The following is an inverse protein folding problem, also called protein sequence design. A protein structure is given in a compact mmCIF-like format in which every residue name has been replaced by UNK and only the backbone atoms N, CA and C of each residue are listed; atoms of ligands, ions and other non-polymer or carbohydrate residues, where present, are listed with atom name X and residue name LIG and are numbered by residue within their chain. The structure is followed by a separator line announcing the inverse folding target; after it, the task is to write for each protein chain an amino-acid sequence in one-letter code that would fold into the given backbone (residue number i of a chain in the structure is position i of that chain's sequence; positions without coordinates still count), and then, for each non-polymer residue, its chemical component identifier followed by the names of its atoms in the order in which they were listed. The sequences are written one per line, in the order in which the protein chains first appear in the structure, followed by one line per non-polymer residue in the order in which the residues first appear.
data_IF_408235390140
#
_entry.id   IF_408235390140
#
_cell.length_a   1.000
_cell.length_b   1.000
_cell.length_c   1.000
_cell.angle_alpha   90.00
_cell.angle_beta   90.00
_cell.angle_gamma   90.00
#
_symmetry.space_group_name_H-M   'P 1'
#
loop_
_entity.id
_entity.type
_entity.pdbx_description
1 polymer ?
#
# COMPACT_ATOMS: atom_id res chain seq x y z
N UNK A 1 -18.14 -54.35 10.89
CA UNK A 1 -18.05 -53.62 9.32
C UNK A 1 -18.57 -52.32 10.39
N UNK A 2 -17.62 -51.87 10.77
CA UNK A 2 -18.19 -50.38 11.10
C UNK A 2 -17.44 -49.60 10.74
N UNK A 3 -18.17 -48.59 9.65
CA UNK A 3 -18.06 -47.48 9.57
C UNK A 3 -17.08 -46.29 10.44
N UNK A 4 -15.87 -45.90 9.50
CA UNK A 4 -14.72 -44.81 9.68
C UNK A 4 -14.78 -43.76 8.97
N UNK A 5 -16.28 -43.23 8.56
CA UNK A 5 -16.59 -42.26 7.68
C UNK A 5 -16.23 -40.93 8.79
N UNK A 6 -15.05 -40.71 9.33
CA UNK A 6 -14.64 -39.99 10.27
C UNK A 6 -14.66 -38.21 9.10
N UNK A 7 -15.71 -37.29 9.30
CA UNK A 7 -15.84 -36.59 8.85
C UNK A 7 -14.78 -35.37 9.20
N UNK A 8 -14.30 -35.14 7.55
CA UNK A 8 -13.57 -34.10 7.57
C UNK A 8 -14.30 -32.86 7.63
N UNK A 9 -15.13 -32.45 8.61
CA UNK A 9 -15.62 -31.16 9.28
C UNK A 9 -14.05 -30.46 9.68
N UNK A 10 -13.70 -29.29 8.51
CA UNK A 10 -13.18 -28.16 8.82
C UNK A 10 -12.05 -27.97 9.64
N UNK A 11 -10.83 -28.63 9.24
CA UNK A 11 -10.06 -28.22 9.65
C UNK A 11 -9.57 -26.69 9.51
N UNK A 12 -9.38 -25.48 9.77
CA UNK A 12 -9.23 -24.09 9.39
C UNK A 12 -7.90 -24.58 8.75
N UNK A 13 -7.32 -23.21 7.92
CA UNK A 13 -6.30 -23.21 7.59
C UNK A 13 -4.76 -23.43 8.79
N UNK A 14 -4.10 -24.53 8.96
CA UNK A 14 -2.80 -24.36 9.55
C UNK A 14 -1.77 -22.97 10.09
N UNK A 15 -1.71 -23.32 11.04
CA UNK A 15 -0.29 -21.60 10.95
C UNK A 15 0.31 -20.86 9.55
N UNK A 16 1.03 -22.09 8.96
CA UNK A 16 1.24 -21.77 7.33
C UNK A 16 -0.06 -20.94 6.42
N UNK A 17 -0.64 -21.27 6.20
CA UNK A 17 -2.03 -20.99 5.80
C UNK A 17 -2.60 -19.45 6.10
N UNK A 18 -2.45 -19.57 7.43
CA UNK A 18 -2.49 -17.87 8.32
C UNK A 18 -1.35 -17.59 8.30
N UNK A 19 -0.07 -18.01 8.24
CA UNK A 19 0.43 -16.97 8.01
C UNK A 19 1.47 -16.47 6.13
N UNK A 20 1.00 -17.37 5.55
CA UNK A 20 0.95 -17.13 4.18
C UNK A 20 -0.31 -16.05 3.86
N UNK A 21 -1.41 -16.07 4.51
CA UNK A 21 -2.34 -14.91 4.00
C UNK A 21 -1.53 -13.41 3.74
N UNK A 22 -2.00 -12.75 2.17
CA UNK A 22 -1.37 -11.88 2.36
C UNK A 22 -1.74 -10.89 3.54
N UNK A 23 -2.91 -10.58 3.75
CA UNK A 23 -3.95 -9.95 4.63
C UNK A 23 -3.26 -9.81 6.05
N UNK A 24 -2.67 -11.31 6.02
CA UNK A 24 -2.37 -11.53 8.28
C UNK A 24 -1.71 -10.33 8.72
N UNK A 25 -0.63 -9.85 8.08
CA UNK A 25 0.33 -9.05 8.87
C UNK A 25 -0.09 -7.87 8.78
N UNK A 26 -1.11 -7.62 8.25
CA UNK A 26 -1.61 -5.49 7.77
C UNK A 26 -3.14 -5.22 8.33
N UNK A 27 -3.17 -4.42 8.65
CA UNK A 27 -4.39 -3.33 8.52
C UNK A 27 -5.26 -3.51 7.09
N UNK A 28 -6.07 -4.20 7.50
CA UNK A 28 -6.81 -4.00 5.97
C UNK A 28 -8.21 -3.37 6.30
N UNK A 29 -9.10 -3.23 5.34
CA UNK A 29 -10.83 -2.99 5.14
C UNK A 29 -11.50 -3.39 4.24
N UNK A 30 -12.68 -3.79 4.12
CA UNK A 30 -13.35 -3.96 3.04
C UNK A 30 -13.96 -3.00 2.74
N UNK A 31 -14.25 -2.36 1.19
CA UNK A 31 -14.98 -1.05 0.80
C UNK A 31 -15.72 -1.64 -0.35
N UNK A 32 -16.94 -0.85 -0.11
CA UNK A 32 -17.49 -1.12 -1.39
C UNK A 32 -17.60 0.26 -2.00
N UNK A 33 -17.23 -0.09 -3.08
CA UNK A 33 -17.24 1.31 -4.59
C UNK A 33 -18.37 0.93 -5.37
N UNK A 34 -19.20 1.92 -5.02
CA UNK A 34 -20.40 2.27 -5.84
C UNK A 34 -19.87 2.69 -7.89
N UNK A 35 -19.15 3.44 -7.80
CA UNK A 35 -18.67 3.42 -8.99
C UNK A 35 -18.47 2.37 -9.88
N UNK A 36 -18.00 1.44 -9.30
CA UNK A 36 -17.72 0.27 -9.72
C UNK A 36 -18.13 -0.90 -9.69
N UNK A 37 -19.94 -0.49 -9.59
CA UNK A 37 -21.21 -1.47 -9.41
C UNK A 37 -21.54 -2.30 -8.35
N UNK A 38 -21.24 -1.44 -7.02
CA UNK A 38 -21.19 -1.65 -5.53
C UNK A 38 -20.10 -2.79 -5.41
N UNK A 39 -18.71 -2.74 -6.29
CA UNK A 39 -18.05 -4.15 -6.19
C UNK A 39 -17.02 -3.84 -5.12
N UNK A 40 -16.81 -4.99 -3.86
CA UNK A 40 -16.28 -4.93 -2.53
C UNK A 40 -15.24 -5.77 -2.82
N UNK A 41 -14.17 -4.66 -2.57
CA UNK A 41 -12.84 -4.49 -2.85
C UNK A 41 -12.33 -4.51 -1.40
N UNK A 42 -10.95 -4.70 -1.15
CA UNK A 42 -10.26 -5.16 0.31
C UNK A 42 -9.21 -3.78 0.05
N UNK A 43 -8.75 -3.21 0.60
CA UNK A 43 -7.53 -2.26 1.09
C UNK A 43 -6.63 -2.88 1.76
N UNK A 44 -5.44 -2.76 1.87
CA UNK A 44 -4.79 -3.11 2.46
C UNK A 44 -3.32 -1.84 3.10
N UNK A 45 -2.91 -1.76 4.52
CA UNK A 45 -2.13 -1.03 4.66
C UNK A 45 -0.82 -1.11 3.62
N UNK A 46 0.16 -0.55 3.57
CA UNK A 46 1.18 -0.56 2.52
C UNK A 46 2.19 -1.23 3.38
N UNK A 47 2.85 -2.80 3.30
CA UNK A 47 4.63 -2.44 3.45
C UNK A 47 5.21 -1.65 3.17
N UNK A 48 6.69 -2.19 3.89
CA UNK A 48 7.47 -1.25 3.45
C UNK A 48 8.41 -0.97 2.16
N UNK A 49 8.30 -2.02 1.31
CA UNK A 49 8.45 -2.42 -0.20
C UNK A 49 7.06 -1.42 -0.89
N UNK A 50 6.30 -1.59 -0.39
CA UNK A 50 4.73 -0.64 -1.51
C UNK A 50 5.47 0.66 -1.05
N UNK A 51 5.81 1.10 0.08
CA UNK A 51 5.83 2.57 0.19
C UNK A 51 6.70 3.00 -0.45
N UNK A 52 8.35 2.09 -0.03
CA UNK A 52 9.17 2.40 -1.60
C UNK A 52 8.58 2.68 -2.85
N UNK A 53 8.18 1.32 -3.10
CA UNK A 53 7.61 1.81 -4.92
C UNK A 53 6.66 3.12 -5.18
N UNK A 54 5.86 3.30 -3.60
CA UNK A 54 5.54 4.68 -4.59
C UNK A 54 6.42 5.66 -4.65
N UNK A 55 7.27 6.01 -3.48
CA UNK A 55 8.36 7.16 -3.14
C UNK A 55 9.20 7.22 -4.60
N UNK A 56 9.29 6.33 -5.00
CA UNK A 56 10.17 6.10 -6.69
C UNK A 56 9.32 6.53 -7.44
N UNK A 57 8.15 6.29 -7.68
CA UNK A 57 7.00 6.75 -8.43
C UNK A 57 7.13 8.64 -8.27
N UNK A 58 7.24 9.10 -7.06
CA UNK A 58 6.82 10.38 -6.29
C UNK A 58 8.22 11.15 -7.22
N UNK A 59 9.20 10.89 -7.05
CA UNK A 59 10.23 11.34 -7.52
C UNK A 59 10.77 10.92 -8.63
N UNK A 60 10.19 9.86 -9.57
CA UNK A 60 10.58 10.18 -10.78
C UNK A 60 9.74 11.42 -11.68
N UNK A 61 8.44 11.56 -10.87
CA UNK A 61 7.29 12.72 -11.76
C UNK A 61 7.87 14.01 -11.29
N UNK A 62 8.57 14.13 -9.95
CA UNK A 62 9.13 15.44 -9.26
C UNK A 62 10.72 15.70 -10.35
N UNK A 63 10.89 14.68 -11.06
CA UNK A 63 12.43 14.73 -11.95
C UNK A 63 13.16 14.85 -10.77
N UNK A 64 13.09 14.13 -9.54
CA UNK A 64 14.81 14.40 -8.66
C UNK A 64 15.53 12.94 -9.36
N UNK A 65 16.85 13.69 -9.19
CA UNK A 65 17.73 12.82 -9.49
C UNK A 65 18.53 12.63 -8.01
N UNK A 66 19.35 10.81 -8.11
CA UNK A 66 20.48 10.30 -7.19
C UNK A 66 21.43 11.42 -6.97
N UNK A 67 21.63 12.09 -6.03
CA UNK A 67 23.15 12.52 -5.81
C UNK A 67 22.56 14.38 -5.32
N UNK A 68 20.90 14.44 -5.65
CA UNK A 68 20.49 16.14 -5.46
C UNK A 68 20.62 16.12 -3.69
N UNK A 69 20.20 17.30 -3.69
CA UNK A 69 20.53 17.55 -1.82
C UNK A 69 19.13 17.92 -1.60
N UNK A 70 18.58 17.86 -0.10
CA UNK A 70 17.66 17.50 0.43
C UNK A 70 16.66 19.08 -0.09
N UNK A 71 17.08 20.42 0.08
CA UNK A 71 16.14 21.38 -0.92
C UNK A 71 15.98 21.74 -1.99
N UNK A 72 16.80 21.33 -2.63
CA UNK A 72 16.44 20.51 -3.99
C UNK A 72 15.36 19.67 -4.48
N UNK A 73 15.48 19.00 -3.95
CA UNK A 73 14.53 17.67 -3.84
C UNK A 73 13.24 18.38 -3.26
N UNK A 74 13.20 18.85 -2.48
CA UNK A 74 11.61 19.16 -1.54
C UNK A 74 11.11 20.46 -2.73
N UNK A 75 11.96 21.54 -3.27
CA UNK A 75 11.47 22.54 -4.32
C UNK A 75 11.04 21.81 -5.37
N UNK A 76 11.52 20.81 -5.58
CA UNK A 76 10.63 19.54 -7.19
C UNK A 76 9.50 19.25 -6.66
N UNK A 77 9.49 18.39 -5.41
CA UNK A 77 8.33 17.74 -4.97
C UNK A 77 7.29 19.23 -4.98
N UNK A 78 7.76 20.28 -4.41
CA UNK A 78 6.30 21.33 -4.05
C UNK A 78 6.11 22.15 -5.22
N UNK A 79 6.97 21.88 -6.46
CA UNK A 79 6.95 22.46 -7.60
C UNK A 79 5.34 22.26 -8.35
N UNK A 80 5.01 23.78 -8.67
CA UNK A 80 3.42 23.32 -9.31
C UNK A 80 3.11 22.55 -10.73
N UNK A 81 1.93 21.74 -10.57
CA UNK A 81 1.87 21.25 -12.24
C UNK A 81 2.57 20.13 -12.32
N UNK A 82 3.59 18.88 -11.07
CA UNK A 82 3.90 18.39 -10.89
C UNK A 82 2.57 16.94 -10.78
N UNK A 83 2.28 16.22 -11.68
CA UNK A 83 1.42 14.82 -11.66
C UNK A 83 1.85 13.76 -11.02
N UNK A 84 1.16 13.97 -9.91
CA UNK A 84 1.40 12.61 -8.92
C UNK A 84 0.65 10.99 -8.93
N UNK A 85 -0.23 11.38 -10.10
CA UNK A 85 -1.50 10.12 -10.77
C UNK A 85 -0.29 9.09 -10.63
N UNK A 86 0.60 8.77 -11.64
CA UNK A 86 1.36 7.65 -11.87
C UNK A 86 2.00 7.11 -10.43
N UNK A 87 1.97 8.22 -9.53
CA UNK A 87 2.82 7.45 -8.13
C UNK A 87 1.72 6.95 -6.94
N UNK A 88 0.24 7.84 -7.44
CA UNK A 88 -1.10 7.15 -6.32
C UNK A 88 -1.30 6.00 -7.51
N UNK A 89 -1.35 5.85 -8.44
CA UNK A 89 -1.91 4.40 -8.89
C UNK A 89 -1.12 3.50 -8.72
N UNK A 90 0.42 3.80 -8.71
CA UNK A 90 1.55 2.82 -8.39
C UNK A 90 1.34 2.89 -6.86
N UNK A 91 0.66 2.58 -6.04
CA UNK A 91 0.09 2.05 -4.66
C UNK A 91 -1.18 1.68 -4.39
N UNK A 92 -1.91 2.17 -5.08
CA UNK A 92 -2.92 1.32 -5.45
C UNK A 92 -3.16 0.31 -6.07
N UNK A 93 -1.92 -0.53 -7.07
CA UNK A 93 -1.90 -1.66 -7.58
C UNK A 93 -1.75 -2.46 -6.64
N UNK A 94 -0.65 -2.21 -5.81
CA UNK A 94 -0.05 -3.21 -4.12
C UNK A 94 -1.13 -3.02 -3.38
N UNK A 95 -2.08 -2.25 -3.25
CA UNK A 95 -2.63 -2.12 -2.07
C UNK A 95 -4.26 -2.66 -1.90
N UNK A 96 -4.71 -2.50 -3.32
CA UNK A 96 -5.90 -3.20 -3.75
C UNK A 96 -6.29 -4.72 -3.89
N UNK A 97 -7.06 -4.79 -2.74
CA UNK A 97 -7.37 -6.59 -3.36
C UNK A 97 -8.43 -6.82 -3.23
N UNK A 98 -8.85 -8.25 -4.16
CA UNK A 98 -10.11 -8.46 -4.37
C UNK A 98 -10.01 -10.05 -3.12
N UNK A 99 -10.99 -10.60 -2.97
CA UNK A 99 -11.47 -11.63 -2.09
C UNK A 99 -11.95 -13.10 -3.27
N UNK A 100 -10.97 -13.76 -3.45
CA UNK A 100 -11.10 -15.36 -4.49
C UNK A 100 -11.50 -16.15 -3.80
N UNK A 101 -11.54 -17.29 -4.52
CA UNK A 101 -11.99 -18.55 -4.03
C UNK A 101 -10.93 -19.21 -2.89
N UNK A 102 -9.47 -18.49 -3.68
CA UNK A 102 -8.41 -19.11 -2.74
C UNK A 102 -7.80 -18.00 -2.09
N UNK A 103 -8.51 -17.34 -1.50
CA UNK A 103 -8.43 -16.34 -0.73
C UNK A 103 -7.84 -14.81 -0.92
N UNK A 104 -7.69 -13.83 -0.51
CA UNK A 104 -7.52 -12.46 -0.72
C UNK A 104 -6.29 -12.23 -2.22
N UNK A 105 -6.31 -11.89 -3.13
CA UNK A 105 -5.56 -11.65 -4.09
C UNK A 105 -5.48 -10.53 -4.65
N UNK A 106 -4.20 -9.61 -5.15
CA UNK A 106 -3.73 -8.06 -5.68
C UNK A 106 -4.98 -8.17 -7.00
N UNK A 107 -5.59 -7.14 -7.01
CA UNK A 107 -6.28 -7.15 -8.27
C UNK A 107 -5.55 -6.97 -9.23
N UNK A 108 -4.59 -5.84 -9.44
CA UNK A 108 -3.73 -5.71 -10.02
C UNK A 108 -2.04 -6.16 -9.84
N UNK A 109 -1.05 -6.14 -11.21
CA UNK A 109 0.20 -6.30 -11.22
C UNK A 109 1.01 -5.10 -10.94
N UNK A 110 2.05 -4.84 -10.63
CA UNK A 110 2.93 -4.10 -10.99
C UNK A 110 2.98 -3.25 -12.31
N UNK A 111 3.32 -4.36 -13.29
CA UNK A 111 3.05 -3.69 -14.55
C UNK A 111 1.53 -2.95 -14.89
N UNK A 112 0.72 -3.16 -14.21
CA UNK A 112 -0.59 -2.60 -14.45
C UNK A 112 -0.72 -1.00 -13.97
N UNK A 113 0.69 -0.83 -13.32
CA UNK A 113 0.23 0.90 -13.04
C UNK A 113 -0.07 2.39 -14.23
N UNK A 114 0.47 2.04 -15.67
CA UNK A 114 0.01 2.96 -16.40
C UNK A 114 -1.29 2.71 -16.76
N UNK A 115 -1.69 1.56 -16.74
CA UNK A 115 -3.01 1.40 -17.08
C UNK A 115 -4.38 1.71 -16.22
N UNK A 116 -4.14 1.69 -14.50
CA UNK A 116 -4.33 2.17 -13.55
C UNK A 116 -4.42 3.48 -13.93
N UNK A 117 -3.30 4.13 -13.98
CA UNK A 117 -3.01 5.71 -14.12
C UNK A 117 -3.98 6.19 -15.02
N UNK A 118 -4.11 6.07 -16.31
CA UNK A 118 -4.66 5.95 -17.18
C UNK A 118 -6.07 6.37 -16.87
N UNK A 119 -6.44 5.54 -16.27
CA UNK A 119 -7.88 5.64 -15.80
C UNK A 119 -8.55 6.20 -14.36
N UNK A 120 -7.35 7.09 -13.97
CA UNK A 120 -7.59 7.21 -12.61
C UNK A 120 -8.69 8.19 -12.00
N UNK A 121 -9.37 8.53 -11.09
CA UNK A 121 -10.00 8.58 -10.72
C UNK A 121 -10.67 9.14 -8.89
N UNK A 122 -12.09 9.90 -9.23
CA UNK A 122 -12.12 9.67 -7.68
C UNK A 122 -12.21 8.25 -6.59
N UNK A 123 -12.81 7.61 -7.56
CA UNK A 123 -12.80 6.40 -6.52
C UNK A 123 -11.74 5.42 -6.52
N UNK A 124 -10.16 5.77 -7.17
CA UNK A 124 -8.94 5.25 -6.97
C UNK A 124 -8.44 5.98 -6.10
N UNK A 125 -8.51 7.64 -6.07
CA UNK A 125 -8.27 8.62 -4.81
C UNK A 125 -8.44 8.05 -3.37
N UNK A 126 -10.03 7.35 -3.53
CA UNK A 126 -10.51 7.29 -2.18
C UNK A 126 -9.69 6.24 -1.93
N UNK A 127 -9.54 5.37 -2.54
CA UNK A 127 -8.84 4.07 -2.15
C UNK A 127 -7.30 4.28 -1.71
N UNK A 128 -6.55 5.14 -2.50
CA UNK A 128 -4.97 5.43 -1.98
C UNK A 128 -4.90 6.10 -1.05
N UNK A 129 -6.32 7.30 -0.54
CA UNK A 129 -6.13 7.91 0.77
C UNK A 129 -6.32 6.69 2.01
N UNK A 130 -7.79 6.09 1.90
CA UNK A 130 -8.04 4.52 2.71
C UNK A 130 -6.48 4.03 3.10
N UNK A 131 -5.72 3.03 2.13
CA UNK A 131 -4.08 2.58 1.66
C UNK A 131 -3.23 3.66 2.86
N UNK A 132 -3.21 4.91 2.67
CA UNK A 132 -2.25 5.68 3.59
C UNK A 132 -3.02 5.75 5.07
N UNK A 133 -4.44 5.79 5.23
CA UNK A 133 -4.83 5.97 6.66
C UNK A 133 -4.10 4.68 7.64
N UNK A 134 -5.15 3.38 6.98
CA UNK A 134 -4.51 1.71 7.45
C UNK A 134 -2.73 2.33 7.75
N UNK A 135 -2.40 2.67 6.70
CA UNK A 135 -0.66 2.20 7.34
C UNK A 135 0.11 3.00 8.35
N UNK A 136 -0.97 4.49 8.38
CA UNK A 136 -0.35 5.53 9.43
C UNK A 136 0.63 6.49 8.87
N UNK A 137 0.82 6.46 7.45
CA UNK A 137 1.46 7.27 6.65
C UNK A 137 0.95 8.69 6.89
N UNK A 138 0.33 9.25 6.88
CA UNK A 138 -0.14 10.59 6.73
C UNK A 138 0.49 11.14 8.27
N UNK A 139 0.05 10.51 9.45
CA UNK A 139 0.60 10.61 11.03
C UNK A 139 1.97 10.67 11.10
N UNK A 140 2.58 9.48 10.82
CA UNK A 140 3.96 9.14 11.15
C UNK A 140 5.05 10.42 10.13
N UNK A 141 4.68 10.85 9.31
CA UNK A 141 5.35 11.95 8.36
C UNK A 141 5.06 13.17 9.78
N UNK A 142 4.20 13.47 10.13
CA UNK A 142 3.80 14.99 10.95
C UNK A 142 4.44 14.69 11.99
N UNK A 143 4.53 13.35 12.70
CA UNK A 143 5.42 13.17 14.73
C UNK A 143 6.90 13.19 14.05
N UNK A 144 7.60 12.82 12.78
CA UNK A 144 8.60 12.74 12.51
C UNK A 144 9.15 13.47 12.29
N UNK A 145 8.21 14.59 11.73
CA UNK A 145 9.22 16.35 11.51
C UNK A 145 8.60 16.88 12.85
N UNK A 146 8.13 16.67 13.67
CA UNK A 146 8.51 16.92 15.10
C UNK A 146 8.94 16.54 16.22
N UNK A 147 10.34 15.43 16.05
CA UNK A 147 11.11 15.11 16.56
C UNK A 147 12.18 15.21 16.14
N UNK A 148 13.37 15.91 16.39
CA UNK A 148 14.68 17.19 15.85
C UNK A 148 15.78 15.69 16.22
N UNK A 149 15.91 14.77 15.01
CA UNK A 149 17.28 13.92 15.14
C UNK A 149 17.86 14.03 15.84
N UNK A 150 17.21 13.53 17.15
CA UNK A 150 18.52 13.21 18.53
C UNK A 150 20.18 12.98 18.07
N UNK A 151 20.86 13.90 17.82
CA UNK A 151 22.11 13.46 18.04
C UNK A 151 22.98 12.53 18.72
N UNK A 152 23.27 11.26 17.98
CA UNK A 152 24.18 10.28 18.39
C UNK A 152 24.92 10.92 19.74
N UNK A 153 24.91 10.99 20.37
CA UNK A 153 25.96 11.34 21.86
C UNK A 153 26.93 10.01 21.60
N UNK A 154 27.85 10.08 21.42
CA UNK A 154 29.12 9.18 21.41
C UNK A 154 29.85 9.14 22.83
N UNK A 155 29.20 8.54 23.60
CA UNK A 155 30.09 8.21 24.55
C UNK A 155 31.11 7.42 24.36
N UNK A 156 32.44 8.26 24.58
CA UNK A 156 33.36 8.44 24.55
C UNK A 156 34.30 7.85 26.07
N UNK A 157 34.82 7.06 26.49
CA UNK A 157 35.41 6.54 27.83
C UNK A 157 34.16 6.28 29.03
#
# INVERSE_FOLDING_TARGET
MTDTSINALGRGPGLRGLAADPLAGFHHETVTVPQWQDARVIVRAPSAGDHLFHIRAIWAAAGVVAGEDNDTVRAKLDAPGVDYTRASASLLVRTLFEQTANGPQRVFRDEDVDIVAAAYGLAHATLVAKAIELGNLGEGAQERAKKPSRKRQTSVS
#
